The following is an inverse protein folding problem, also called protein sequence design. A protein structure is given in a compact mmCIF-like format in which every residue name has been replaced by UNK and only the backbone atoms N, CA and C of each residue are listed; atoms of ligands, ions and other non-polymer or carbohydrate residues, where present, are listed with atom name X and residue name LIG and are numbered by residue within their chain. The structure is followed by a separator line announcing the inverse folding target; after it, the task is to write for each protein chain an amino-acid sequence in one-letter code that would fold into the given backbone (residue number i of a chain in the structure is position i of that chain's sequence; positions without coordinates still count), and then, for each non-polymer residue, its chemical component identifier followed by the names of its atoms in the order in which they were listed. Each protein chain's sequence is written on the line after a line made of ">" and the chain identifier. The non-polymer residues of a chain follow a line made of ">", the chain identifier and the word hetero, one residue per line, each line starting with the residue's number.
data_IF_287921035135
#
_entry.id   IF_287921035135
#
_cell.length_a   1.000
_cell.length_b   1.000
_cell.length_c   1.000
_cell.angle_alpha   90.00
_cell.angle_beta   90.00
_cell.angle_gamma   90.00
#
_symmetry.space_group_name_H-M   'P 1'
#
loop_
_entity.id
_entity.type
_entity.pdbx_description
1 polymer ?
#
# COMPACT_ATOMS: atom_id res chain seq x y z
N UNK A 1 13.22 14.46 -80.88
CA UNK A 1 14.44 13.16 -81.04
C UNK A 1 14.61 12.79 -79.48
N UNK A 2 13.70 11.73 -79.03
CA UNK A 2 13.64 10.80 -77.93
C UNK A 2 14.47 10.24 -77.18
N UNK A 3 15.42 10.21 -76.60
CA UNK A 3 16.38 9.43 -76.09
C UNK A 3 16.22 8.45 -74.67
N UNK A 4 15.94 7.45 -75.33
CA UNK A 4 15.49 6.47 -74.20
C UNK A 4 16.63 5.93 -73.69
N UNK A 5 16.72 6.10 -72.23
CA UNK A 5 17.29 5.61 -71.66
C UNK A 5 17.70 4.20 -71.20
N UNK A 6 18.45 3.54 -71.65
CA UNK A 6 18.41 1.95 -71.38
C UNK A 6 17.96 1.35 -70.58
N UNK A 7 18.13 0.16 -70.46
CA UNK A 7 17.36 -0.40 -69.19
C UNK A 7 18.55 -0.53 -68.23
N UNK A 8 20.05 -0.39 -68.85
CA UNK A 8 21.15 -0.92 -68.37
C UNK A 8 21.52 0.43 -67.86
N UNK A 9 21.34 1.54 -68.17
CA UNK A 9 21.50 2.86 -67.27
C UNK A 9 20.93 3.21 -66.11
N UNK A 10 19.50 2.50 -66.63
CA UNK A 10 18.72 3.19 -65.35
C UNK A 10 18.72 1.80 -64.20
N UNK A 11 19.44 0.44 -64.23
CA UNK A 11 20.29 0.11 -63.73
C UNK A 11 21.28 0.37 -62.63
N UNK A 12 22.48 0.70 -63.43
CA UNK A 12 23.37 1.28 -63.42
C UNK A 12 23.37 3.12 -62.45
N UNK A 13 22.33 3.41 -62.64
CA UNK A 13 21.66 4.73 -61.38
C UNK A 13 21.17 4.00 -60.46
N UNK A 14 20.11 3.03 -60.39
CA UNK A 14 19.87 2.14 -59.03
C UNK A 14 20.65 1.89 -58.32
N UNK A 15 21.84 1.57 -58.70
CA UNK A 15 22.99 0.45 -57.72
C UNK A 15 24.06 1.96 -57.55
N UNK A 16 23.86 2.89 -58.29
CA UNK A 16 25.36 4.19 -57.35
C UNK A 16 23.89 4.49 -56.46
N UNK A 17 23.04 4.86 -56.57
CA UNK A 17 21.85 5.45 -55.68
C UNK A 17 21.58 4.45 -54.06
N UNK A 18 21.71 3.00 -54.59
CA UNK A 18 21.88 1.87 -53.30
C UNK A 18 23.34 1.64 -53.01
N UNK A 19 24.21 2.62 -53.45
CA UNK A 19 26.10 2.43 -53.08
C UNK A 19 25.44 3.54 -52.30
N UNK A 20 25.62 4.79 -52.86
CA UNK A 20 25.17 6.23 -51.90
C UNK A 20 24.97 5.45 -50.49
N UNK A 21 23.25 5.10 -50.39
CA UNK A 21 22.43 5.01 -49.55
C UNK A 21 23.49 3.94 -48.42
N UNK A 22 23.96 3.12 -48.79
CA UNK A 22 24.86 1.78 -48.22
C UNK A 22 26.18 3.13 -47.62
N UNK A 23 26.34 4.40 -48.10
CA UNK A 23 28.06 4.92 -47.46
C UNK A 23 27.25 5.73 -47.29
N UNK A 24 25.93 6.31 -46.60
CA UNK A 24 25.43 7.54 -45.61
C UNK A 24 24.73 6.46 -44.68
N UNK A 25 25.25 5.50 -44.36
CA UNK A 25 24.95 5.28 -42.75
C UNK A 25 25.94 6.11 -41.87
N UNK A 26 25.24 6.92 -41.54
CA UNK A 26 25.45 7.93 -40.12
C UNK A 26 26.63 6.62 -39.17
N UNK A 27 27.37 7.64 -38.91
CA UNK A 27 28.42 6.83 -37.34
C UNK A 27 27.47 6.88 -36.58
N UNK A 28 26.87 5.33 -36.46
CA UNK A 28 26.15 5.13 -35.13
C UNK A 28 27.43 5.13 -34.00
N UNK A 29 27.16 6.14 -33.17
CA UNK A 29 28.36 6.20 -32.02
C UNK A 29 28.38 5.15 -30.94
N UNK A 30 28.39 3.85 -31.87
CA UNK A 30 28.94 2.49 -30.22
C UNK A 30 29.46 3.37 -29.27
N UNK A 31 28.76 3.35 -27.78
CA UNK A 31 28.95 4.19 -26.60
C UNK A 31 29.53 2.51 -26.50
N UNK A 32 30.60 2.54 -26.45
CA UNK A 32 31.83 1.27 -25.70
C UNK A 32 31.74 2.18 -24.12
N UNK A 33 30.96 1.84 -23.54
CA UNK A 33 30.95 1.77 -22.16
C UNK A 33 32.06 1.21 -21.89
N UNK A 34 33.54 1.13 -22.06
CA UNK A 34 34.71 0.09 -21.47
C UNK A 34 34.76 0.46 -19.40
N UNK A 35 34.47 0.32 -19.28
CA UNK A 35 34.32 0.33 -17.77
C UNK A 35 36.12 0.10 -17.56
N UNK A 36 36.78 0.81 -17.78
CA UNK A 36 38.28 1.25 -17.42
C UNK A 36 38.48 1.39 -16.12
N UNK A 37 38.68 0.38 -15.60
CA UNK A 37 38.99 0.62 -14.01
C UNK A 37 40.44 0.56 -14.23
N UNK A 38 40.76 1.99 -15.03
CA UNK A 38 42.30 2.19 -15.58
C UNK A 38 42.92 3.36 -13.55
N UNK A 39 43.76 2.74 -13.24
CA UNK A 39 44.67 3.50 -12.58
C UNK A 39 45.61 4.59 -13.42
N UNK A 40 44.93 5.17 -13.72
CA UNK A 40 45.88 6.40 -14.58
C UNK A 40 46.32 7.12 -13.23
N UNK A 41 47.21 8.03 -13.14
CA UNK A 41 47.93 8.81 -12.53
C UNK A 41 47.32 10.22 -12.28
N UNK A 42 46.57 10.20 -10.84
CA UNK A 42 45.30 11.31 -11.36
C UNK A 42 46.52 12.52 -10.91
N UNK A 43 45.79 13.38 -11.86
CA UNK A 43 46.22 15.30 -11.17
C UNK A 43 45.96 15.77 -9.59
N UNK A 44 47.01 16.13 -9.58
CA UNK A 44 46.77 17.26 -7.96
C UNK A 44 45.87 17.02 -7.52
N UNK A 45 45.03 18.00 -8.10
CA UNK A 45 43.30 17.94 -7.94
C UNK A 45 42.16 17.14 -7.60
N UNK A 46 43.01 16.05 -8.66
CA UNK A 46 42.30 14.48 -8.46
C UNK A 46 42.50 14.13 -6.63
N UNK A 47 44.20 14.21 -6.20
CA UNK A 47 44.59 13.99 -5.28
C UNK A 47 44.00 14.41 -3.94
N UNK A 48 43.48 15.95 -3.90
CA UNK A 48 42.96 16.58 -3.14
C UNK A 48 41.34 16.00 -3.05
N UNK A 49 40.57 16.05 -4.41
CA UNK A 49 39.32 15.22 -4.29
C UNK A 49 39.44 14.11 -3.39
N UNK A 50 40.33 13.10 -3.40
CA UNK A 50 40.28 12.24 -2.94
C UNK A 50 40.07 12.14 -1.39
N UNK A 51 41.12 12.64 -1.02
CA UNK A 51 41.52 13.36 0.19
C UNK A 51 40.05 13.88 0.55
N UNK A 52 39.75 14.73 0.24
CA UNK A 52 38.15 15.37 0.51
C UNK A 52 37.08 14.12 0.65
N UNK A 53 37.04 13.02 -0.45
CA UNK A 53 36.40 11.92 -0.28
C UNK A 53 36.70 10.88 1.29
N UNK A 54 37.40 10.87 1.33
CA UNK A 54 38.27 10.07 2.60
C UNK A 54 37.84 10.64 4.14
N UNK A 55 37.71 12.07 4.15
CA UNK A 55 37.61 12.55 5.23
C UNK A 55 35.82 12.92 4.94
N UNK A 56 34.92 13.03 4.11
CA UNK A 56 33.67 12.20 4.18
C UNK A 56 33.39 11.56 4.23
N UNK A 57 34.03 10.02 4.00
CA UNK A 57 33.79 8.63 4.77
C UNK A 57 34.33 8.38 5.78
N UNK A 58 34.98 9.21 6.70
CA UNK A 58 35.54 9.23 8.32
C UNK A 58 34.30 9.54 8.84
N UNK A 59 33.97 10.62 8.19
CA UNK A 59 32.54 11.54 8.47
C UNK A 59 31.29 10.67 8.96
N UNK A 60 30.91 10.03 7.43
CA UNK A 60 30.03 9.11 7.15
C UNK A 60 29.84 7.90 8.56
N UNK A 61 30.70 7.83 8.46
CA UNK A 61 31.21 6.23 9.22
C UNK A 61 31.39 6.63 10.77
N UNK A 62 31.70 7.90 11.45
CA UNK A 62 31.42 7.75 12.65
C UNK A 62 30.28 8.38 12.85
N UNK A 63 29.60 8.97 12.08
CA UNK A 63 28.03 8.92 12.26
C UNK A 63 26.93 7.69 12.23
N UNK A 64 27.43 6.50 11.60
CA UNK A 64 27.05 5.31 11.24
C UNK A 64 27.08 4.34 12.80
N UNK A 65 28.60 5.31 13.64
CA UNK A 65 29.31 3.87 14.69
C UNK A 65 28.03 4.74 15.55
N UNK A 66 27.79 6.34 15.75
CA UNK A 66 26.72 7.11 16.65
C UNK A 66 25.27 6.42 16.84
N UNK A 67 24.82 6.07 15.38
CA UNK A 67 23.48 5.46 14.97
C UNK A 67 23.84 3.78 15.88
N UNK A 68 24.68 2.97 15.38
CA UNK A 68 24.72 1.98 16.07
C UNK A 68 24.76 1.66 17.10
N UNK A 69 25.99 2.54 17.48
CA UNK A 69 25.26 2.93 19.31
C UNK A 69 23.98 3.37 20.07
N UNK A 70 23.33 4.16 19.33
CA UNK A 70 21.73 4.48 19.67
C UNK A 70 20.75 3.10 18.91
N UNK A 71 20.90 2.74 17.87
CA UNK A 71 20.39 1.08 18.04
C UNK A 71 20.70 0.22 19.06
N UNK A 72 21.58 -0.15 19.25
CA UNK A 72 22.07 -1.16 20.35
C UNK A 72 21.65 -0.73 21.70
N UNK A 73 21.85 0.96 21.91
CA UNK A 73 20.59 0.90 23.17
C UNK A 73 19.58 0.60 22.97
N UNK A 74 18.91 1.36 22.00
CA UNK A 74 17.74 1.29 22.22
C UNK A 74 16.95 -0.69 21.91
N UNK A 75 17.97 -1.15 20.98
CA UNK A 75 17.57 -2.73 20.88
C UNK A 75 17.55 -2.97 22.21
N UNK A 76 18.65 -2.49 23.37
CA UNK A 76 18.43 -3.53 24.67
C UNK A 76 17.75 -2.54 25.58
N UNK A 77 16.88 -1.35 25.05
CA UNK A 77 15.71 -1.37 26.29
C UNK A 77 16.23 -0.27 26.88
N UNK A 78 17.39 -0.07 26.68
CA UNK A 78 18.53 1.08 27.65
C UNK A 78 18.11 2.57 27.52
N UNK A 79 17.04 3.07 26.34
CA UNK A 79 16.74 4.40 26.22
C UNK A 79 15.25 4.73 25.83
N UNK A 80 14.68 3.70 26.77
CA UNK A 80 13.37 3.85 26.98
C UNK A 80 11.94 3.73 28.06
N UNK A 81 13.38 4.69 29.25
CA UNK A 81 12.94 4.84 30.30
C UNK A 81 13.01 5.80 31.68
N UNK A 82 11.68 6.92 31.53
CA UNK A 82 11.71 7.98 32.34
C UNK A 82 11.53 9.60 32.15
N UNK A 83 12.77 9.49 31.26
CA UNK A 83 12.49 10.91 30.71
C UNK A 83 13.09 11.24 29.15
N UNK A 84 12.49 10.11 28.09
CA UNK A 84 12.83 11.06 26.70
C UNK A 84 11.20 10.42 26.35
N UNK A 85 10.29 11.32 26.13
CA UNK A 85 8.92 11.06 25.32
C UNK A 85 9.66 11.04 24.27
N UNK A 86 9.18 9.13 23.74
CA UNK A 86 9.84 9.15 22.09
C UNK A 86 9.56 7.81 21.41
N UNK A 87 9.19 6.48 22.25
CA UNK A 87 8.95 5.24 22.06
C UNK A 87 7.91 4.78 22.86
N UNK A 88 6.75 4.28 22.31
CA UNK A 88 6.07 3.49 23.26
C UNK A 88 6.93 2.41 22.81
N UNK A 89 6.70 1.38 24.05
CA UNK A 89 7.45 -0.32 23.97
C UNK A 89 6.32 -0.95 24.16
N UNK A 90 6.02 -1.36 22.86
CA UNK A 90 4.87 -2.76 22.78
C UNK A 90 4.91 -3.59 23.49
N UNK A 91 6.00 -4.50 24.44
CA UNK A 91 5.98 -5.26 24.95
C UNK A 91 5.76 -5.05 26.95
N UNK A 92 5.85 -3.62 27.01
CA UNK A 92 5.04 -2.93 28.31
C UNK A 92 3.45 -2.62 27.90
N UNK A 93 3.59 -2.07 26.77
CA UNK A 93 1.61 -1.80 26.36
C UNK A 93 1.10 -3.17 26.67
N UNK A 94 1.40 -4.36 26.21
CA UNK A 94 0.99 -5.79 25.98
C UNK A 94 0.67 -5.99 27.81
N UNK A 95 1.34 -5.33 28.37
CA UNK A 95 1.31 -5.80 30.04
C UNK A 95 0.63 -5.19 30.50
N UNK A 96 -0.02 -3.64 30.30
CA UNK A 96 -0.77 -2.22 30.69
C UNK A 96 -1.96 -2.93 30.35
N UNK A 97 -2.04 -3.41 28.53
CA UNK A 97 -3.31 -3.93 28.05
C UNK A 97 -3.73 -5.17 28.67
N UNK A 98 -3.00 -6.20 29.71
CA UNK A 98 -3.51 -7.66 30.22
C UNK A 98 -4.00 -6.85 31.75
N UNK A 99 -3.30 -6.13 32.31
CA UNK A 99 -4.00 -4.97 33.78
C UNK A 99 -5.54 -4.23 33.27
N UNK A 100 -5.19 -3.81 31.94
CA UNK A 100 -7.26 -3.38 32.04
C UNK A 100 -7.85 -3.82 32.02
N UNK A 101 -7.52 -5.11 30.97
CA UNK A 101 -8.69 -6.41 30.22
C UNK A 101 -8.83 -6.78 31.70
N UNK A 102 -8.24 -7.16 32.61
CA UNK A 102 -8.60 -7.84 34.00
C UNK A 102 -9.17 -6.92 35.00
N UNK A 103 -9.87 -5.72 34.97
CA UNK A 103 -9.96 -4.23 34.95
C UNK A 103 -11.63 -4.07 34.56
N UNK A 104 -11.18 -3.87 32.98
CA UNK A 104 -12.52 -3.88 31.93
C UNK A 104 -13.00 -4.82 31.86
N UNK A 105 -14.06 -5.67 33.19
CA UNK A 105 -15.04 -6.81 32.75
C UNK A 105 -16.70 -6.63 32.05
N UNK A 106 -16.45 -6.95 30.88
CA UNK A 106 -17.36 -6.73 30.34
C UNK A 106 -18.54 -7.11 30.71
N UNK A 107 -20.06 -6.68 30.85
CA UNK A 107 -21.38 -7.49 30.81
C UNK A 107 -21.27 -8.58 30.81
N UNK A 108 -21.56 -10.03 31.39
CA UNK A 108 -21.49 -10.95 30.60
C UNK A 108 -22.30 -10.71 29.39
N UNK A 109 -22.22 -11.73 28.33
CA UNK A 109 -23.09 -11.74 27.35
C UNK A 109 -23.60 -12.85 26.83
N UNK A 110 -24.02 -13.34 28.47
CA UNK A 110 -25.17 -14.29 28.91
C UNK A 110 -25.71 -14.24 29.97
N UNK A 111 -26.13 -13.13 30.18
CA UNK A 111 -27.29 -12.56 31.12
C UNK A 111 -28.69 -13.23 30.57
N UNK A 112 -29.37 -14.62 31.11
CA UNK A 112 -30.47 -14.72 30.80
C UNK A 112 -31.82 -13.62 30.93
N UNK A 113 -31.74 -12.54 31.35
CA UNK A 113 -32.58 -11.82 31.50
C UNK A 113 -32.99 -10.40 30.53
N UNK A 114 -31.88 -10.57 29.20
CA UNK A 114 -31.85 -10.04 28.53
C UNK A 114 -32.57 -10.40 26.80
N UNK A 115 -33.52 -10.37 26.62
CA UNK A 115 -34.30 -11.04 25.30
C UNK A 115 -33.64 -10.03 24.05
N UNK A 116 -33.63 -11.53 23.13
CA UNK A 116 -32.92 -10.24 21.58
C UNK A 116 -35.03 -10.32 21.44
N UNK A 117 -34.79 -9.12 20.59
CA UNK A 117 -35.86 -8.27 20.05
C UNK A 117 -35.52 -7.75 18.56
N UNK A 118 -36.97 -7.68 17.70
CA UNK A 118 -36.79 -7.25 16.42
C UNK A 118 -36.66 -5.64 16.52
N UNK A 119 -35.84 -5.18 15.90
CA UNK A 119 -35.45 -3.50 15.77
C UNK A 119 -35.39 -3.08 14.59
N UNK A 120 -36.12 -2.69 14.16
CA UNK A 120 -35.68 -1.78 12.55
C UNK A 120 -34.84 -0.40 12.99
N UNK A 121 -33.60 -0.98 12.44
CA UNK A 121 -32.55 0.85 12.16
C UNK A 121 -33.16 1.55 11.33
N UNK A 122 -32.38 2.57 11.43
CA UNK A 122 -32.97 3.79 10.47
C UNK A 122 -32.59 4.00 9.42
N UNK A 123 -32.07 2.86 8.75
CA UNK A 123 -32.16 2.40 7.15
C UNK A 123 -33.62 1.86 6.74
N UNK A 124 -34.37 1.23 8.07
CA UNK A 124 -35.44 0.02 7.49
C UNK A 124 -35.29 -0.87 7.32
N UNK A 125 -33.89 -1.62 7.99
CA UNK A 125 -33.79 -2.78 8.13
C UNK A 125 -34.07 -3.00 9.65
N UNK A 126 -34.98 -4.49 9.62
CA UNK A 126 -35.01 -5.34 10.57
C UNK A 126 -33.61 -6.16 11.16
N UNK A 127 -33.35 -6.14 12.56
CA UNK A 127 -32.21 -6.85 12.75
C UNK A 127 -32.93 -7.08 14.78
N UNK A 128 -31.88 -8.19 14.71
CA UNK A 128 -32.39 -8.78 16.03
C UNK A 128 -31.21 -8.41 16.99
N UNK A 129 -31.35 -7.37 17.75
CA UNK A 129 -31.46 -6.89 19.12
C UNK A 129 -31.56 -7.20 20.36
N UNK A 130 -30.70 -6.72 21.61
CA UNK A 130 -30.86 -6.99 22.61
C UNK A 130 -31.86 -5.97 23.54
N UNK A 131 -32.53 -6.26 23.98
CA UNK A 131 -33.19 -4.93 24.82
C UNK A 131 -33.57 -4.21 25.52
N UNK A 132 -32.07 -4.23 25.93
CA UNK A 132 -30.85 -3.21 26.44
C UNK A 132 -30.17 -2.27 25.82
N UNK A 133 -29.80 -3.10 24.52
CA UNK A 133 -29.05 -1.96 23.23
C UNK A 133 -29.85 -1.38 22.45
N UNK A 134 -31.56 -0.96 22.66
CA UNK A 134 -32.63 -0.24 21.94
C UNK A 134 -32.08 1.17 22.56
N UNK A 135 -31.89 1.86 20.95
CA UNK A 135 -32.10 3.53 21.73
C UNK A 135 -33.51 3.85 22.47
N UNK A 136 -33.22 4.77 23.96
CA UNK A 136 -34.50 4.99 24.27
C UNK A 136 -35.26 5.64 23.51
N UNK A 137 -36.14 5.70 23.04
CA UNK A 137 -37.03 6.54 22.31
C UNK A 137 -37.33 7.56 23.10
N UNK A 138 -37.02 9.01 22.85
CA UNK A 138 -37.04 10.10 22.92
C UNK A 138 -38.92 10.45 23.46
N UNK A 139 -39.47 11.04 24.21
CA UNK A 139 -40.90 11.25 24.28
C UNK A 139 -41.32 12.13 23.16
N UNK A 140 -41.59 11.61 22.30
CA UNK A 140 -42.67 12.01 21.36
C UNK A 140 -43.29 13.50 22.14
N UNK A 141 -43.40 14.35 21.66
CA UNK A 141 -44.05 15.83 21.99
C UNK A 141 -45.09 15.81 20.95
N UNK A 142 -46.39 15.74 21.30
CA UNK A 142 -47.68 15.73 20.27
C UNK A 142 -47.52 16.78 19.71
N UNK A 143 -47.39 17.19 18.31
CA UNK A 143 -47.37 18.66 17.88
C UNK A 143 -48.97 18.77 18.03
N UNK A 144 -48.84 19.91 18.98
CA UNK A 144 -50.35 20.85 19.08
C UNK A 144 -50.98 21.30 17.67
N UNK A 145 -52.08 20.89 17.40
CA UNK A 145 -52.33 21.17 16.02
C UNK A 145 -52.90 23.13 15.93
N UNK A 146 -52.02 23.53 15.05
CA UNK A 146 -52.50 25.02 15.31
C UNK A 146 -53.63 25.03 13.90
N UNK A 147 -54.83 25.24 14.29
CA UNK A 147 -55.87 25.59 13.32
C UNK A 147 -55.87 26.71 12.66
N UNK A 148 -54.70 27.37 12.87
CA UNK A 148 -55.16 28.59 12.50
C UNK A 148 -54.21 28.67 10.72
N UNK A 149 -54.54 28.18 9.75
CA UNK A 149 -53.64 27.55 8.55
C UNK A 149 -55.27 28.28 7.79
N UNK A 150 -54.91 29.98 7.55
CA UNK A 150 -55.78 30.46 6.01
C UNK A 150 -55.52 29.85 4.92
N UNK A 151 -56.36 28.55 4.58
CA UNK A 151 -56.25 28.20 3.65
C UNK A 151 -57.16 29.06 1.96
N UNK A 152 -56.00 30.05 0.87
CA UNK A 152 -56.71 30.78 0.20
C UNK A 152 -57.31 29.65 -0.93
N UNK A 153 -58.03 30.54 -1.90
CA UNK A 153 -57.95 29.51 -2.87
C UNK A 153 -57.03 28.76 -3.54
N UNK A 154 -57.25 27.26 -3.52
CA UNK A 154 -56.62 26.16 -3.65
C UNK A 154 -56.49 26.36 -4.93
N UNK A 155 -55.46 27.12 -6.01
CA UNK A 155 -55.00 27.06 -7.53
C UNK A 155 -54.15 25.83 -7.79
N UNK A 156 -54.57 25.22 -8.42
CA UNK A 156 -54.07 24.07 -8.81
C UNK A 156 -52.71 23.81 -8.56
N UNK A 157 -51.86 23.60 -7.23
CA UNK A 157 -50.58 23.10 -6.88
C UNK A 157 -49.79 22.53 -8.39
N UNK A 158 -48.99 22.55 -8.73
CA UNK A 158 -48.35 21.64 -9.57
C UNK A 158 -47.50 20.20 -8.83
N UNK A 159 -48.68 19.19 -9.23
CA UNK A 159 -48.28 17.85 -8.77
C UNK A 159 -47.15 17.53 -9.55
N UNK A 160 -45.92 17.06 -8.99
CA UNK A 160 -44.81 16.48 -9.37
C UNK A 160 -45.37 14.79 -9.93
N UNK A 161 -45.57 14.96 -11.00
CA UNK A 161 -45.57 13.53 -11.68
C UNK A 161 -43.87 13.05 -11.70
N UNK A 162 -43.60 11.87 -10.96
CA UNK A 162 -42.40 11.65 -11.21
C UNK A 162 -42.48 10.35 -12.49
N UNK A 163 -43.00 10.62 -13.46
CA UNK A 163 -42.91 10.06 -15.01
C UNK A 163 -41.10 9.71 -15.14
N UNK A 164 -40.84 8.91 -14.65
CA UNK A 164 -39.16 8.63 -14.92
C UNK A 164 -38.61 8.68 -16.39
N UNK A 165 -38.61 9.66 -16.22
CA UNK A 165 -37.68 10.11 -18.06
C UNK A 165 -37.16 8.71 -18.72
N UNK A 166 -37.57 7.92 -19.38
CA UNK A 166 -36.77 7.27 -20.19
C UNK A 166 -35.86 7.93 -21.02
N UNK A 167 -34.66 8.03 -20.76
CA UNK A 167 -33.74 7.93 -21.76
C UNK A 167 -33.65 7.17 -22.39
N UNK A 168 -33.62 7.23 -23.96
CA UNK A 168 -33.16 6.40 -24.55
C UNK A 168 -31.86 6.10 -24.66
N UNK A 169 -32.03 4.87 -23.53
CA UNK A 169 -30.60 4.54 -23.39
C UNK A 169 -29.96 3.76 -24.77
N UNK A 170 -29.43 4.00 -25.67
CA UNK A 170 -29.09 3.33 -26.74
C UNK A 170 -28.58 1.74 -26.51
N UNK A 171 -29.14 1.08 -27.24
CA UNK A 171 -28.61 -0.47 -27.20
C UNK A 171 -27.58 -0.49 -27.45
N UNK A 172 -26.94 -0.72 -25.90
CA UNK A 172 -25.00 -0.75 -25.58
C UNK A 172 -24.99 -1.23 -26.84
N UNK A 173 -24.11 -0.85 -27.71
CA UNK A 173 -23.48 -0.87 -29.14
C UNK A 173 -22.63 -2.01 -28.93
N UNK A 174 -22.91 -3.02 -29.46
CA UNK A 174 -21.92 -4.56 -29.70
C UNK A 174 -20.58 -4.14 -29.71
N UNK A 175 -19.75 -2.95 -29.60
CA UNK A 175 -18.41 -3.34 -29.87
C UNK A 175 -18.26 -4.04 -28.47
N UNK A 176 -17.57 -5.20 -28.69
CA UNK A 176 -16.71 -5.94 -27.45
C UNK A 176 -16.54 -4.87 -26.44
N UNK A 177 -16.86 -5.00 -25.49
CA UNK A 177 -16.37 -4.45 -24.28
C UNK A 177 -15.00 -5.09 -23.41
N UNK A 178 -13.88 -4.09 -23.52
CA UNK A 178 -12.35 -4.89 -23.19
C UNK A 178 -12.65 -5.67 -21.90
N UNK A 179 -12.54 -7.45 -22.22
CA UNK A 179 -12.40 -8.19 -21.62
C UNK A 179 -11.89 -7.71 -19.96
N UNK A 180 -10.74 -7.08 -20.00
CA UNK A 180 -9.74 -7.16 -19.49
C UNK A 180 -9.50 -5.74 -18.80
N UNK A 181 -9.07 -5.45 -17.68
CA UNK A 181 -9.11 -4.19 -16.58
C UNK A 181 -7.05 -3.50 -17.42
N UNK A 182 -7.15 -2.16 -18.06
CA UNK A 182 -5.91 -1.50 -18.49
C UNK A 182 -5.70 -0.80 -17.59
N UNK A 183 -4.48 -1.39 -16.71
CA UNK A 183 -3.53 -0.66 -15.93
C UNK A 183 -3.32 0.81 -16.01
N UNK A 184 -2.83 1.32 -17.44
CA UNK A 184 -2.13 2.73 -18.04
C UNK A 184 -3.66 3.31 -17.60
N UNK A 185 -5.36 3.18 -17.94
CA UNK A 185 -6.33 3.87 -17.52
C UNK A 185 -6.59 4.18 -15.83
N UNK A 186 -6.35 3.55 -15.21
CA UNK A 186 -6.45 3.87 -13.73
C UNK A 186 -5.35 4.37 -13.07
N UNK A 187 -5.96 5.86 -12.69
CA UNK A 187 -5.08 6.77 -11.87
C UNK A 187 -4.74 6.69 -10.32
N UNK A 188 -5.78 5.66 -9.87
CA UNK A 188 -5.91 5.24 -8.77
C UNK A 188 -4.47 4.80 -7.99
N UNK A 189 -4.05 5.12 -6.48
CA UNK A 189 -3.00 4.78 -5.93
C UNK A 189 -2.56 3.17 -5.89
N UNK A 190 -2.41 2.22 -6.30
CA UNK A 190 -1.97 1.22 -6.66
C UNK A 190 -0.75 0.70 -5.51
N UNK A 191 -1.06 -0.79 -4.87
CA UNK A 191 -0.34 -1.18 -3.65
C UNK A 191 0.98 -1.52 -3.98
N UNK A 192 1.58 -2.18 -3.17
CA UNK A 192 2.95 -2.68 -3.69
C UNK A 192 3.30 -4.00 -4.31
N UNK A 193 2.13 -4.89 -4.13
CA UNK A 193 2.04 -6.04 -4.88
C UNK A 193 0.95 -6.08 -6.48
N UNK A 194 0.88 -4.81 -6.76
CA UNK A 194 0.65 -4.99 -7.90
C UNK A 194 1.44 -4.90 -9.54
N UNK A 195 0.70 -5.56 -10.21
CA UNK A 195 1.11 -6.74 -11.12
C UNK A 195 0.48 -6.50 -12.28
N UNK A 196 1.02 -5.72 -13.14
CA UNK A 196 0.23 -5.78 -14.54
C UNK A 196 0.72 -6.66 -15.63
N UNK A 197 -0.60 -7.07 -16.41
CA UNK A 197 -0.58 -8.16 -16.94
C UNK A 197 -0.65 -7.56 -18.75
N UNK A 198 0.08 -7.83 -19.14
CA UNK A 198 0.16 -7.90 -21.00
C UNK A 198 -1.20 -7.87 -21.70
N UNK A 199 -1.49 -6.43 -22.80
CA UNK A 199 -2.91 -6.73 -23.53
C UNK A 199 -2.72 -8.14 -24.46
N UNK A 200 -1.76 -8.65 -25.02
CA UNK A 200 -1.41 -9.85 -25.15
C UNK A 200 -2.36 -10.79 -24.46
N UNK A 201 -3.21 -11.34 -24.88
CA UNK A 201 -4.01 -12.70 -24.16
C UNK A 201 -3.22 -13.97 -23.99
N UNK A 202 -2.25 -14.34 -24.88
CA UNK A 202 -1.45 -15.67 -25.10
C UNK A 202 -0.53 -15.05 -24.20
N UNK A 203 0.24 -13.93 -23.87
CA UNK A 203 1.07 -13.03 -23.04
C UNK A 203 0.67 -13.53 -21.61
N UNK A 204 -0.40 -12.84 -21.34
CA UNK A 204 -1.46 -12.58 -20.15
C UNK A 204 -1.54 -14.15 -19.22
N UNK A 205 -2.27 -14.78 -20.21
CA UNK A 205 -2.47 -16.28 -19.76
C UNK A 205 -1.21 -16.95 -19.25
N UNK A 206 0.18 -16.83 -20.24
CA UNK A 206 1.53 -17.61 -19.33
C UNK A 206 1.65 -16.64 -18.28
N UNK A 207 1.70 -15.30 -18.24
CA UNK A 207 2.11 -14.61 -16.76
C UNK A 207 1.20 -15.28 -15.65
N UNK A 208 -0.13 -15.59 -16.01
CA UNK A 208 -1.08 -16.13 -14.71
C UNK A 208 -0.77 -17.08 -14.34
N UNK A 209 -0.25 -18.40 -15.57
CA UNK A 209 -0.21 -19.85 -15.12
C UNK A 209 1.58 -19.65 -14.13
N UNK A 210 2.55 -18.51 -14.26
CA UNK A 210 4.01 -18.73 -13.62
C UNK A 210 3.26 -17.97 -12.24
N UNK A 211 2.63 -17.06 -11.96
CA UNK A 211 1.96 -16.58 -10.91
C UNK A 211 0.93 -17.15 -10.33
N UNK A 212 0.66 -18.15 -10.86
CA UNK A 212 0.31 -19.65 -9.74
C UNK A 212 1.14 -20.55 -9.65
N UNK A 213 1.91 -20.78 -10.49
CA UNK A 213 2.75 -21.45 -9.55
C UNK A 213 3.65 -21.23 -9.07
N UNK A 214 4.14 -19.65 -8.72
CA UNK A 214 4.67 -19.01 -7.91
C UNK A 214 4.02 -19.41 -6.31
N UNK A 215 2.94 -18.74 -6.86
CA UNK A 215 1.72 -19.01 -5.59
C UNK A 215 1.66 -20.78 -4.78
N UNK A 216 1.51 -21.44 -6.00
CA UNK A 216 1.62 -22.85 -5.24
C UNK A 216 2.75 -23.64 -4.49
N UNK A 217 4.06 -22.69 -5.27
CA UNK A 217 5.84 -23.14 -4.44
C UNK A 217 5.79 -22.19 -2.83
N UNK A 218 5.17 -21.14 -2.97
CA UNK A 218 5.24 -20.50 -1.70
C UNK A 218 3.99 -20.71 -0.53
N UNK A 219 2.89 -21.24 -1.00
CA UNK A 219 2.02 -22.93 -0.05
C UNK A 219 2.43 -23.64 0.12
N UNK A 220 3.08 -24.38 -0.73
CA UNK A 220 4.61 -25.82 -0.35
C UNK A 220 4.89 -25.34 0.87
N UNK A 221 6.15 -24.32 0.39
CA UNK A 221 7.21 -23.74 1.65
C UNK A 221 6.62 -23.39 2.35
N UNK A 222 5.16 -22.95 2.83
CA UNK A 222 4.77 -22.43 4.21
C UNK A 222 4.18 -23.75 4.41
N UNK A 223 3.40 -25.21 4.20
CA UNK A 223 3.28 -25.97 5.30
C UNK A 223 4.55 -27.03 5.19
N UNK A 224 5.66 -27.07 4.43
CA UNK A 224 6.34 -27.33 4.82
C UNK A 224 7.33 -26.60 6.00
N UNK A 225 7.36 -25.46 5.67
CA UNK A 225 7.74 -24.65 6.79
C UNK A 225 7.25 -25.35 8.71
N UNK A 226 7.36 -26.34 9.37
CA UNK A 226 6.38 -26.01 10.86
C UNK A 226 5.90 -24.92 10.81
N UNK A 227 4.91 -24.64 11.30
CA UNK A 227 4.45 -23.51 12.11
C UNK A 227 5.17 -23.57 13.49
N UNK A 228 5.95 -22.64 13.59
CA UNK A 228 6.74 -22.58 15.09
C UNK A 228 5.86 -22.26 15.82
N UNK A 229 5.52 -23.22 16.62
CA UNK A 229 4.42 -23.11 17.77
C UNK A 229 4.38 -21.91 18.66
N UNK A 230 3.32 -20.96 19.19
CA UNK A 230 3.55 -19.79 19.60
C UNK A 230 3.98 -19.57 20.82
N UNK A 231 4.30 -20.48 21.09
CA UNK A 231 5.24 -21.03 22.31
C UNK A 231 6.49 -20.42 22.46
N UNK A 232 7.43 -20.46 20.78
CA UNK A 232 8.61 -19.60 20.96
C UNK A 232 8.30 -18.44 20.80
N UNK A 233 7.15 -17.45 20.61
CA UNK A 233 6.99 -16.20 20.46
C UNK A 233 7.69 -15.78 22.01
N UNK A 234 6.61 -16.21 22.38
CA UNK A 234 6.25 -15.90 23.82
C UNK A 234 7.49 -15.62 25.03
N UNK A 235 8.83 -17.04 24.51
CA UNK A 235 10.01 -16.73 25.09
C UNK A 235 10.91 -15.90 24.86
N UNK A 236 10.80 -15.11 23.69
CA UNK A 236 11.55 -14.11 23.16
C UNK A 236 11.37 -12.61 23.80
N UNK A 237 10.02 -12.71 23.93
CA UNK A 237 9.19 -11.34 24.17
C UNK A 237 9.41 -11.76 25.78
N UNK A 238 8.94 -12.67 26.88
CA UNK A 238 9.80 -12.79 28.34
C UNK A 238 11.17 -12.68 28.67
N UNK A 239 11.72 -12.70 27.82
CA UNK A 239 13.59 -13.20 28.35
C UNK A 239 13.79 -11.76 27.99
N UNK A 240 13.03 -11.02 27.29
CA UNK A 240 13.71 -9.21 27.27
C UNK A 240 12.73 -8.73 27.87
N UNK A 241 11.37 -9.30 28.41
CA UNK A 241 11.18 -8.52 29.92
C UNK A 241 11.63 -8.90 31.36
N UNK A 242 12.12 -10.35 31.20
CA UNK A 242 13.46 -10.44 32.46
C UNK A 242 14.33 -9.86 32.61
N UNK A 243 15.44 -9.46 31.43
CA UNK A 243 16.21 -8.87 31.36
C UNK A 243 16.72 -7.44 31.69
N UNK A 244 14.94 -6.31 31.40
CA UNK A 244 14.77 -5.35 31.57
C UNK A 244 14.35 -5.56 33.02
N UNK A 245 13.70 -6.25 33.50
CA UNK A 245 13.13 -5.82 34.74
C UNK A 245 14.17 -6.34 35.76
N UNK A 246 15.92 -7.33 35.89
CA UNK A 246 17.18 -7.13 36.07
C UNK A 246 17.82 -5.67 36.07
N UNK A 247 17.83 -5.32 34.98
CA UNK A 247 18.24 -3.93 34.82
C UNK A 247 17.32 -2.80 35.45
N UNK A 248 16.31 -2.19 35.80
CA UNK A 248 15.13 -1.70 36.63
C UNK A 248 15.84 -2.08 37.97
N UNK A 249 15.89 -3.54 38.41
CA UNK A 249 15.74 -3.91 40.37
C UNK A 249 17.58 -3.36 40.04
N UNK A 250 18.42 -3.30 39.72
CA UNK A 250 19.75 -2.68 39.65
C UNK A 250 19.83 -1.40 39.73
N UNK A 251 18.80 -1.01 38.90
CA UNK A 251 19.31 0.72 38.89
C UNK A 251 18.36 1.30 39.92
N UNK A 252 17.29 0.73 40.85
CA UNK A 252 16.88 1.02 41.92
C UNK A 252 17.62 0.47 43.40
N UNK A 253 18.10 -0.04 43.47
CA UNK A 253 19.25 -0.86 44.25
C UNK A 253 20.28 0.24 44.12
N UNK A 254 20.68 1.07 43.12
CA UNK A 254 21.54 1.89 43.04
C UNK A 254 21.35 2.91 43.46
N UNK A 255 20.04 3.54 43.72
CA UNK A 255 19.26 4.82 44.04
C UNK A 255 19.21 4.77 45.49
N UNK A 256 19.10 3.99 46.52
CA UNK A 256 18.57 3.55 47.38
C UNK A 256 20.08 3.59 48.16
#
# INVERSE_FOLDING_TARGET
>A
MVSASSVMGLKAELHAARQRAKGEEAPQKRIRTQLRWADAPKDAKGAEEDRAEDRALEKSRSALERKARAYAKLQHGRQGGIETEGLVDWDMKDEEEEEEEEEEKEPDADDPNDPLVEYEDEFGRTRMVRQSDLPRQTPHVPDEPYDNAVYGPATSFPVFHNTPRTLPIPERRATPEPEHFDADWDIRARGAAFYKFDANEEVRRAQQRDLQALRHETEAKRAERPQRPPQQRTTLGAARRAARQRYVDAQREQVR
#
